data_IF_729363587478
#
_entry.id   IF_729363587478
#
_cell.length_a   1.000
_cell.length_b   1.000
_cell.length_c   1.000
_cell.angle_alpha   90.00
_cell.angle_beta   90.00
_cell.angle_gamma   90.00
#
_symmetry.space_group_name_H-M   'P 1'
#
loop_
_entity.id
_entity.type
_entity.pdbx_description
1 polymer ?
#
# COMPACT_ATOMS: atom_id res chain seq x y z
N UNK A 1 3.01 29.14 4.10
CA UNK A 1 1.51 28.64 3.53
C UNK A 1 1.05 28.02 4.66
N UNK A 2 -0.55 28.31 4.50
CA UNK A 2 -1.12 27.60 5.16
C UNK A 2 -1.23 25.89 4.68
N UNK A 3 -1.17 24.66 4.81
CA UNK A 3 -1.39 23.74 5.06
C UNK A 3 -2.49 22.88 5.94
N UNK A 4 -4.10 23.57 4.86
CA UNK A 4 -5.24 22.88 5.11
C UNK A 4 -5.73 21.45 4.98
N UNK A 5 -5.20 21.31 4.81
CA UNK A 5 -5.06 19.57 4.21
C UNK A 5 -4.23 18.24 4.94
N UNK A 6 -4.92 17.26 5.29
CA UNK A 6 -4.18 16.11 6.28
C UNK A 6 -4.14 15.36 5.27
N UNK A 7 -3.39 14.49 4.98
CA UNK A 7 -3.80 13.43 4.67
C UNK A 7 -2.07 11.78 5.02
N UNK A 8 -3.18 11.18 5.77
CA UNK A 8 -2.68 9.91 6.52
C UNK A 8 -2.48 8.36 5.59
N UNK A 9 -1.49 8.19 5.12
CA UNK A 9 -1.14 6.86 4.86
C UNK A 9 -0.41 5.80 5.91
N UNK A 10 -1.33 4.22 5.81
CA UNK A 10 -1.09 3.56 6.12
C UNK A 10 -0.85 1.83 5.61
N UNK A 11 0.29 1.81 5.78
CA UNK A 11 0.34 0.55 4.76
C UNK A 11 -0.07 -0.84 5.96
N UNK A 12 -1.22 -1.76 5.23
CA UNK A 12 -1.20 -2.99 6.14
C UNK A 12 -0.04 -3.68 7.13
N UNK A 13 -0.40 -4.02 7.98
CA UNK A 13 0.23 -4.61 8.77
C UNK A 13 0.96 -5.63 8.16
N UNK A 14 2.25 -6.80 8.90
CA UNK A 14 2.20 -7.88 8.57
C UNK A 14 1.88 -8.65 8.06
N UNK A 15 1.60 -9.65 7.13
CA UNK A 15 0.86 -10.58 6.80
C UNK A 15 1.25 -12.22 6.58
N UNK A 16 0.50 -13.20 7.04
CA UNK A 16 0.91 -14.75 6.96
C UNK A 16 1.93 -14.95 5.72
N UNK A 17 1.74 -14.11 4.71
CA UNK A 17 2.48 -14.54 3.37
C UNK A 17 3.78 -13.60 3.78
N UNK A 18 4.01 -12.51 4.26
CA UNK A 18 5.06 -11.48 4.63
C UNK A 18 5.57 -12.05 5.23
N UNK A 19 5.41 -13.25 6.31
CA UNK A 19 6.23 -14.23 7.24
C UNK A 19 6.67 -15.08 6.55
N UNK A 20 5.30 -15.68 6.26
CA UNK A 20 6.56 -17.01 5.06
C UNK A 20 7.26 -16.45 3.65
N UNK A 21 7.74 -15.17 3.47
CA UNK A 21 8.59 -14.64 2.63
C UNK A 21 7.83 -14.86 1.19
N UNK A 22 6.67 -14.98 0.99
CA UNK A 22 5.92 -15.16 -0.28
C UNK A 22 5.24 -13.61 -0.95
N UNK A 23 5.72 -13.87 -2.48
CA UNK A 23 4.89 -13.04 -2.95
C UNK A 23 3.64 -12.88 -2.90
N UNK A 24 2.83 -11.85 -2.68
CA UNK A 24 1.63 -11.70 -2.25
C UNK A 24 0.61 -11.29 -3.42
N UNK A 25 0.94 -9.94 -4.04
CA UNK A 25 0.17 -9.33 -5.30
C UNK A 25 -1.44 -9.25 -4.96
N UNK A 26 -2.02 -9.39 -5.83
CA UNK A 26 -3.44 -9.55 -5.37
C UNK A 26 -4.13 -11.32 -4.54
N UNK A 27 -3.20 -12.00 -3.99
CA UNK A 27 -3.68 -12.90 -3.39
C UNK A 27 -4.38 -12.36 -2.34
N UNK A 28 -5.21 -12.63 -1.70
CA UNK A 28 -5.79 -12.40 -0.80
C UNK A 28 -5.84 -13.27 0.35
N UNK A 29 -4.75 -12.68 1.23
CA UNK A 29 -4.20 -13.13 3.03
C UNK A 29 -4.97 -12.49 3.97
N UNK A 30 -4.32 -12.75 4.78
CA UNK A 30 -4.79 -12.39 6.24
C UNK A 30 -3.96 -11.39 6.75
N UNK A 31 -4.00 -10.72 7.84
CA UNK A 31 -3.20 -10.47 9.04
C UNK A 31 -2.68 -11.52 9.88
N UNK A 32 -0.92 -11.35 10.07
CA UNK A 32 -0.72 -12.24 10.96
C UNK A 32 -0.78 -11.74 12.53
N UNK A 33 -0.57 -12.37 13.59
CA UNK A 33 -0.82 -11.91 15.08
C UNK A 33 0.26 -10.69 14.94
N UNK A 34 1.25 -10.62 14.62
CA UNK A 34 2.52 -9.46 14.56
C UNK A 34 1.91 -8.01 13.37
N UNK A 35 1.17 -8.72 12.52
CA UNK A 35 0.50 -7.63 11.74
C UNK A 35 -1.08 -6.79 12.29
N UNK A 36 -1.48 -8.00 12.96
CA UNK A 36 -2.62 -7.25 13.99
C UNK A 36 -1.75 -6.50 15.44
N UNK A 37 -1.02 -6.86 15.75
CA UNK A 37 -0.51 -5.68 16.98
C UNK A 37 -0.17 -4.49 16.24
N UNK A 38 0.55 -4.54 14.74
CA UNK A 38 0.99 -2.96 14.44
C UNK A 38 0.49 -2.64 14.07
N UNK A 39 -1.42 -2.76 13.57
CA UNK A 39 -2.18 -2.27 13.15
C UNK A 39 -2.88 -1.69 14.64
N UNK A 40 -2.98 -2.27 15.36
CA UNK A 40 -3.51 -1.59 16.81
C UNK A 40 -2.36 -0.26 17.20
N UNK A 41 -0.84 -0.70 17.24
CA UNK A 41 -0.17 0.62 17.14
C UNK A 41 -0.57 1.69 16.27
N UNK A 42 -0.85 1.62 15.29
CA UNK A 42 -1.09 2.27 14.18
C UNK A 42 -1.74 3.06 14.58
N UNK A 43 -2.85 2.63 15.17
CA UNK A 43 -4.60 3.38 15.69
C UNK A 43 -4.40 4.27 16.97
N UNK A 44 -3.35 3.53 17.64
CA UNK A 44 -2.80 3.94 18.99
C UNK A 44 -1.84 5.29 18.32
N UNK A 45 -0.83 5.38 17.64
CA UNK A 45 -0.02 5.98 17.39
C UNK A 45 -0.71 7.59 16.94
N UNK A 46 -2.39 7.51 15.84
CA UNK A 46 -3.32 8.24 15.55
C UNK A 46 -3.65 9.10 16.55
N UNK A 47 -4.47 8.39 17.89
CA UNK A 47 -5.06 9.03 18.87
C UNK A 47 -4.01 9.64 19.58
N UNK A 48 -2.69 9.27 20.05
CA UNK A 48 -2.25 10.06 20.70
C UNK A 48 -1.70 11.30 20.11
N UNK A 49 -1.27 11.11 18.96
CA UNK A 49 -1.23 12.44 17.82
C UNK A 49 -2.05 13.29 17.98
N UNK A 50 -3.63 13.12 18.41
CA UNK A 50 -5.03 13.53 18.04
C UNK A 50 -5.27 14.24 16.11
N UNK A 51 -4.40 13.41 15.54
CA UNK A 51 -4.70 12.87 14.29
C UNK A 51 -5.52 12.01 13.92
N UNK A 52 -6.85 11.99 14.04
CA UNK A 52 -8.38 11.67 14.17
C UNK A 52 -8.50 11.39 12.47
N UNK A 53 -8.59 10.59 11.65
CA UNK A 53 -9.41 10.87 10.32
C UNK A 53 -10.94 10.44 10.63
N UNK A 54 -11.59 11.34 9.02
CA UNK A 54 -13.05 11.69 9.34
C UNK A 54 -13.31 10.80 8.20
N UNK A 55 -12.28 10.19 7.20
CA UNK A 55 -12.93 9.29 6.26
C UNK A 55 -11.62 8.16 5.54
N UNK A 56 -12.19 6.53 5.63
CA UNK A 56 -11.17 5.98 5.31
C UNK A 56 -11.20 5.98 3.73
N UNK A 57 -10.19 5.53 3.06
CA UNK A 57 -9.81 5.09 2.15
C UNK A 57 -9.14 3.46 2.34
N UNK A 58 -9.66 2.50 1.41
CA UNK A 58 -8.71 1.50 1.44
C UNK A 58 -9.20 0.42 0.19
N UNK A 59 -8.04 -0.92 -0.05
CA UNK A 59 -8.29 -1.03 -0.83
C UNK A 59 -9.62 -2.67 -1.02
N UNK A 60 -9.56 -3.61 -1.90
CA UNK A 60 -10.66 -4.67 -1.51
C UNK A 60 -9.76 -5.91 -1.38
N UNK A 61 -8.60 -6.12 -0.34
CA UNK A 61 -7.63 -7.14 -0.22
C UNK A 61 -7.52 -6.88 1.34
N UNK A 62 -7.96 -8.15 2.17
CA UNK A 62 -8.91 -8.36 3.49
C UNK A 62 -7.30 -7.76 4.05
N UNK A 63 -6.09 -7.70 3.85
CA UNK A 63 -5.32 -7.93 5.14
C UNK A 63 -5.24 -5.84 5.48
N UNK A 64 -5.18 -5.49 4.34
CA UNK A 64 -5.48 -3.45 4.20
C UNK A 64 -6.58 -3.59 4.92
N UNK A 65 -7.60 -4.11 4.88
CA UNK A 65 -9.37 -3.75 5.54
C UNK A 65 -8.78 -4.24 7.09
N UNK A 66 -8.26 -5.19 7.10
CA UNK A 66 -8.31 -5.56 8.91
C UNK A 66 -7.07 -4.77 9.31
N UNK A 67 -6.55 -4.00 8.85
CA UNK A 67 -5.29 -2.99 9.28
C UNK A 67 -6.08 -1.84 9.45
N UNK A 68 -6.89 -1.01 9.07
CA UNK A 68 -8.01 -0.14 8.94
C UNK A 68 -8.75 -0.02 10.07
N UNK A 69 -9.25 -1.23 9.67
CA UNK A 69 -10.55 -1.70 11.02
C UNK A 69 -10.19 -2.16 12.71
N UNK A 70 -8.62 -2.63 12.10
CA UNK A 70 -8.33 -2.86 14.15
C UNK A 70 -7.54 -1.41 14.51
N UNK A 71 -7.25 -0.05 13.74
CA UNK A 71 -6.67 0.71 13.67
C UNK A 71 -7.41 2.12 14.15
N UNK A 72 -8.74 2.13 13.13
CA UNK A 72 -9.89 2.95 13.44
C UNK A 72 -10.82 2.42 14.78
N UNK A 73 -10.80 0.91 15.23
CA UNK A 73 -11.41 0.61 16.46
C UNK A 73 -10.50 0.69 17.36
N UNK A 74 -9.14 1.31 17.66
CA UNK A 74 -8.10 1.74 18.40
C UNK A 74 -8.35 3.26 19.03
N UNK A 75 -8.72 3.90 17.67
CA UNK A 75 -8.21 5.35 17.37
C UNK A 75 -10.02 5.85 18.21
N UNK A 76 -10.91 5.10 18.25
CA UNK A 76 -12.21 5.59 18.38
C UNK A 76 -12.84 6.10 17.07
N UNK A 77 -12.31 5.60 16.08
CA UNK A 77 -13.16 5.96 14.56
C UNK A 77 -13.87 4.92 13.82
N UNK A 78 -13.82 3.81 14.13
CA UNK A 78 -14.82 2.60 13.43
C UNK A 78 -16.22 3.18 12.75
N UNK A 79 -16.63 4.33 13.20
CA UNK A 79 -18.21 4.85 12.60
C UNK A 79 -17.82 5.47 11.78
N UNK A 80 -16.66 6.24 10.92
CA UNK A 80 -16.52 7.21 9.96
C UNK A 80 -16.74 6.38 8.35
N UNK A 81 -16.73 7.21 7.56
CA UNK A 81 -17.15 6.57 5.99
C UNK A 81 -16.37 5.62 5.65
N UNK A 82 -16.41 4.35 5.31
CA UNK A 82 -15.50 3.98 4.53
C UNK A 82 -15.53 3.76 2.59
N UNK A 83 -14.84 4.21 1.81
CA UNK A 83 -14.71 3.95 0.41
C UNK A 83 -13.50 2.73 0.29
N UNK A 84 -14.10 1.78 -0.31
CA UNK A 84 -13.23 0.97 -0.87
C UNK A 84 -12.88 0.81 -2.34
N UNK A 85 -11.78 0.88 -2.77
CA UNK A 85 -11.19 0.42 -4.33
C UNK A 85 -10.65 -0.37 -4.74
N UNK A 86 -10.28 -1.09 -5.59
CA UNK A 86 -9.60 -1.94 -6.18
C UNK A 86 -8.18 -1.34 -6.75
N UNK A 87 -8.46 0.10 -6.95
CA UNK A 87 -7.11 0.81 -7.67
C UNK A 87 -6.64 1.24 -6.48
N UNK A 88 -6.37 0.86 -5.51
CA UNK A 88 -5.63 0.92 -3.72
C UNK A 88 -4.89 -0.60 -4.26
N UNK A 89 -5.71 -1.62 -4.53
CA UNK A 89 -5.06 -2.95 -4.10
C UNK A 89 -3.32 -2.83 -4.22
N UNK A 90 -2.55 -3.78 -3.90
CA UNK A 90 -1.34 -3.96 -3.94
C UNK A 90 -0.78 -4.29 -5.68
N UNK A 91 0.22 -4.21 -5.95
CA UNK A 91 0.88 -4.68 -7.25
C UNK A 91 0.17 -6.19 -7.59
N UNK A 92 0.48 -6.30 -9.03
CA UNK A 92 -0.11 -7.17 -9.08
C UNK A 92 1.40 -8.18 -9.52
N UNK A 93 1.86 -9.39 -8.82
CA UNK A 93 2.98 -9.59 -8.94
C UNK A 93 3.10 -10.76 -10.18
N UNK A 94 2.02 -10.73 -10.77
CA UNK A 94 1.82 -11.47 -12.26
C UNK A 94 2.51 -13.67 -11.91
N UNK A 95 2.91 -14.32 -12.29
CA UNK A 95 4.13 -15.75 -12.14
C UNK A 95 3.81 -15.86 -10.73
N UNK A 96 4.71 -14.27 -10.94
CA UNK A 96 5.78 -14.56 -9.10
C UNK A 96 3.92 -14.88 -7.50
N UNK A 97 3.01 -14.58 -8.08
CA UNK A 97 2.06 -14.92 -6.67
C UNK A 97 2.35 -16.57 -6.27
N UNK A 98 2.32 -16.05 -4.85
CA UNK A 98 2.46 -17.59 -4.39
C UNK A 98 4.52 -18.44 -3.92
N UNK A 99 5.13 -17.69 -4.91
CA UNK A 99 6.24 -18.11 -5.06
C UNK A 99 7.15 -17.53 -3.58
N UNK A 100 7.95 -18.19 -3.17
CA UNK A 100 9.66 -17.75 -2.07
C UNK A 100 10.11 -17.02 -2.50
N UNK A 101 10.20 -15.65 -2.36
CA UNK A 101 11.33 -14.84 -2.73
C UNK A 101 12.84 -15.30 -2.54
N UNK A 102 13.14 -16.09 -1.55
CA UNK A 102 14.98 -16.25 -1.73
C UNK A 102 15.27 -17.86 -3.00
N UNK A 103 13.73 -18.50 -2.71
CA UNK A 103 13.99 -19.62 -4.17
C UNK A 103 14.14 -18.68 -5.02
N UNK A 104 12.99 -17.70 -5.57
CA UNK A 104 13.02 -17.16 -6.86
C UNK A 104 14.19 -15.72 -7.09
N UNK A 105 14.79 -15.60 -6.12
CA UNK A 105 16.45 -15.24 -5.85
C UNK A 105 17.07 -16.06 -6.71
N UNK A 106 17.27 -16.73 -5.88
CA UNK A 106 17.85 -18.04 -6.17
C UNK A 106 18.23 -18.88 -7.47
N UNK A 107 16.73 -18.82 -8.21
CA UNK A 107 16.42 -19.22 -9.19
C UNK A 107 16.71 -18.49 -10.69
N UNK A 108 16.43 -16.96 -10.52
CA UNK A 108 16.39 -16.22 -11.49
C UNK A 108 17.84 -15.03 -11.57
N UNK A 109 18.69 -15.06 -10.66
CA UNK A 109 19.72 -14.30 -10.35
C UNK A 109 19.47 -12.76 -9.31
N UNK A 110 20.70 -12.12 -8.68
CA UNK A 110 19.88 -10.64 -8.00
C UNK A 110 19.17 -9.74 -8.86
N UNK A 111 20.14 -9.68 -10.66
CA UNK A 111 19.51 -8.83 -11.47
C UNK A 111 18.29 -8.86 -11.77
N UNK A 112 17.64 -9.62 -12.45
CA UNK A 112 16.35 -9.93 -12.48
C UNK A 112 15.26 -10.00 -11.77
N UNK A 113 15.58 -10.35 -10.63
CA UNK A 113 14.92 -10.44 -8.87
C UNK A 113 14.80 -9.08 -8.85
N UNK A 114 15.51 -7.94 -8.75
CA UNK A 114 15.54 -7.06 -8.49
C UNK A 114 14.91 -6.10 -9.25
N UNK A 115 14.74 -6.30 -10.56
CA UNK A 115 14.68 -5.84 -12.16
C UNK A 115 12.57 -6.06 -12.08
N UNK A 116 12.48 -7.55 -11.64
CA UNK A 116 10.76 -7.29 -11.18
C UNK A 116 10.09 -7.14 -9.71
N UNK A 117 11.08 -6.56 -8.64
CA UNK A 117 10.89 -6.41 -7.71
C UNK A 117 10.51 -4.85 -7.58
N UNK A 118 11.04 -4.27 -8.29
CA UNK A 118 11.74 -2.95 -7.96
C UNK A 118 11.74 -1.93 -9.34
N UNK A 119 12.03 -2.40 -10.43
CA UNK A 119 12.02 -1.24 -11.56
C UNK A 119 10.48 -1.05 -11.72
N UNK A 120 10.42 0.61 -12.08
CA UNK A 120 9.35 1.28 -12.57
C UNK A 120 8.05 1.04 -13.22
N UNK A 121 8.93 0.37 -14.56
CA UNK A 121 8.34 -0.25 -15.53
C UNK A 121 8.28 -1.66 -16.30
N UNK A 122 9.05 -2.03 -15.63
CA UNK A 122 9.01 -3.83 -15.95
C UNK A 122 8.39 -4.46 -14.88
N UNK A 123 7.43 -5.34 -15.41
CA UNK A 123 6.13 -5.94 -15.04
C UNK A 123 6.59 -7.44 -15.02
N UNK A 124 6.56 -8.21 -13.37
CA UNK A 124 6.92 -9.94 -13.53
C UNK A 124 6.16 -10.67 -14.92
N UNK A 125 6.24 -11.73 -15.10
CA UNK A 125 5.56 -12.28 -16.17
C UNK A 125 4.63 -12.50 -15.55
N UNK A 126 3.74 -12.56 -16.96
CA UNK A 126 1.99 -12.68 -16.70
C UNK A 126 1.68 -13.68 -15.90
N UNK A 127 0.91 -13.88 -15.47
CA UNK A 127 0.07 -14.75 -14.53
C UNK A 127 -0.61 -15.75 -15.86
N UNK A 128 -0.66 -17.31 -15.87
CA UNK A 128 -1.79 -17.59 -16.42
C UNK A 128 -3.18 -17.95 -15.79
N UNK A 129 -4.13 -17.84 -16.64
CA UNK A 129 -5.12 -18.26 -16.17
C UNK A 129 -5.71 -19.38 -15.63
N UNK A 130 -5.43 -20.28 -15.88
CA UNK A 130 -5.23 -21.59 -14.89
C UNK A 130 -4.80 -21.50 -13.35
N UNK A 131 -4.06 -20.67 -13.51
CA UNK A 131 -3.42 -20.95 -11.72
C UNK A 131 -4.47 -20.64 -10.74
N UNK A 132 -3.95 -21.40 -9.82
CA UNK A 132 -4.51 -20.75 -8.50
C UNK A 132 -4.64 -19.53 -8.08
N UNK A 133 -4.29 -18.81 -8.40
CA UNK A 133 -3.95 -17.54 -8.06
C UNK A 133 -4.39 -16.69 -8.65
N UNK A 134 -4.85 -16.66 -9.44
CA UNK A 134 -6.27 -15.87 -10.45
C UNK A 134 -6.73 -14.90 -9.87
N UNK A 135 -7.11 -13.64 -10.06
CA UNK A 135 -8.44 -13.31 -9.40
C UNK A 135 -9.84 -13.08 -11.04
N UNK A 136 -9.18 -13.86 -11.74
CA UNK A 136 -10.23 -14.18 -13.09
C UNK A 136 -11.51 -14.68 -12.43
N UNK A 137 -12.67 -14.35 -12.85
CA UNK A 137 -14.44 -14.62 -12.30
C UNK A 137 -14.12 -14.39 -10.77
N UNK A 138 -12.95 -13.44 -10.14
CA UNK A 138 -13.76 -13.14 -8.23
C UNK A 138 -14.20 -12.61 -8.50
N UNK A 139 -15.75 -12.72 -7.95
CA UNK A 139 -16.45 -11.63 -7.57
C UNK A 139 -16.06 -10.64 -6.78
N UNK A 140 -15.17 -10.10 -6.02
CA UNK A 140 -14.88 -9.26 -5.60
C UNK A 140 -13.95 -7.95 -7.18
N UNK A 141 -14.33 -8.69 -7.76
CA UNK A 141 -13.44 -7.71 -9.50
C UNK A 141 -14.46 -7.73 -10.45
N UNK A 142 -15.85 -8.37 -10.66
CA UNK A 142 -16.96 -8.40 -11.61
C UNK A 142 -17.39 -7.38 -11.58
N UNK A 143 -16.57 -6.11 -11.73
CA UNK A 143 -16.90 -4.91 -11.86
C UNK A 143 -15.66 -4.36 -13.68
N UNK A 144 -14.84 -5.29 -13.06
CA UNK A 144 -13.23 -4.96 -14.03
C UNK A 144 -14.00 -6.06 -14.97
N UNK A 145 -14.20 -7.00 -15.25
CA UNK A 145 -14.62 -8.29 -16.43
C UNK A 145 -13.06 -8.67 -16.51
N UNK A 146 -13.09 -8.04 -17.92
CA UNK A 146 -11.35 -8.60 -18.26
C UNK A 146 -10.49 -7.68 -18.41
N UNK A 147 -10.59 -6.62 -17.55
CA UNK A 147 -9.52 -5.75 -17.19
C UNK A 147 -8.87 -6.14 -16.23
N UNK A 148 -9.35 -7.24 -15.80
CA UNK A 148 -8.32 -7.50 -14.53
C UNK A 148 -7.35 -7.81 -14.78
N UNK A 149 -5.85 -7.52 -13.83
CA UNK A 149 -5.01 -7.12 -14.58
C UNK A 149 -3.96 -8.62 -13.95
N UNK A 150 -3.55 -8.94 -14.83
CA UNK A 150 -2.78 -10.14 -14.80
C UNK A 150 -0.83 -9.92 -14.05
N UNK A 151 -0.48 -8.65 -14.67
CA UNK A 151 0.46 -8.67 -13.94
C UNK A 151 0.86 -6.95 -13.98
N UNK A 152 1.74 -6.24 -13.06
CA UNK A 152 1.63 -5.22 -13.26
C UNK A 152 3.10 -4.75 -12.49
N UNK A 153 3.55 -3.74 -13.38
CA UNK A 153 4.72 -2.59 -12.95
C UNK A 153 4.26 -1.53 -12.07
N UNK A 154 5.18 -1.02 -11.51
CA UNK A 154 4.71 0.38 -10.99
C UNK A 154 3.85 1.33 -11.36
N UNK A 155 4.70 1.55 -12.82
CA UNK A 155 3.93 2.29 -13.71
C UNK A 155 2.42 2.21 -13.84
N UNK A 156 2.20 0.90 -14.28
CA UNK A 156 0.92 0.29 -14.16
C UNK A 156 -0.27 0.81 -12.40
N UNK A 157 0.45 0.38 -11.75
CA UNK A 157 -0.07 0.87 -10.24
C UNK A 157 -0.50 2.27 -10.51
N UNK A 158 0.40 3.38 -11.17
CA UNK A 158 0.30 4.62 -10.97
C UNK A 158 -1.11 4.77 -11.72
N UNK A 159 -1.01 4.29 -12.98
CA UNK A 159 -1.83 4.80 -14.05
C UNK A 159 -3.13 4.45 -14.10
N UNK A 160 -3.88 3.28 -12.92
CA UNK A 160 -4.76 3.13 -12.00
C UNK A 160 -5.62 3.63 -11.05
N UNK A 161 -4.07 3.95 -10.00
CA UNK A 161 -4.58 4.82 -8.81
C UNK A 161 -4.42 6.05 -8.72
N UNK A 162 -3.85 7.12 -9.67
CA UNK A 162 -3.85 8.60 -9.86
C UNK A 162 -5.25 8.96 -10.58
N UNK A 163 -6.34 8.36 -11.21
CA UNK A 163 -7.37 8.56 -11.39
C UNK A 163 -8.45 8.30 -9.82
N UNK A 164 -8.44 7.61 -8.99
CA UNK A 164 -8.79 7.77 -8.38
C UNK A 164 -8.43 8.45 -6.94
N UNK A 165 -7.08 9.28 -6.94
CA UNK A 165 -6.63 10.09 -6.42
C UNK A 165 -7.48 11.29 -6.58
N UNK A 166 -7.46 11.67 -7.82
CA UNK A 166 -8.19 12.99 -8.11
C UNK A 166 -9.72 12.97 -8.15
N UNK A 167 -9.86 11.66 -8.29
CA UNK A 167 -11.43 12.09 -8.40
C UNK A 167 -12.40 11.69 -6.56
N UNK A 168 -11.85 11.34 -6.26
CA UNK A 168 -12.11 10.38 -4.69
C UNK A 168 -11.53 10.96 -3.23
N UNK A 169 -9.61 10.78 -3.39
CA UNK A 169 -9.53 11.08 -2.39
C UNK A 169 -9.25 12.54 -2.03
N UNK A 170 -8.92 13.44 -2.99
CA UNK A 170 -8.37 14.56 -3.34
C UNK A 170 -10.22 15.34 -3.27
N UNK A 171 -11.14 15.20 -3.59
CA UNK A 171 -12.06 15.51 -3.69
C UNK A 171 -12.89 15.45 -1.58
N UNK A 172 -12.28 14.46 -1.12
CA UNK A 172 -12.56 14.52 0.54
C UNK A 172 -11.68 15.46 1.12
N UNK A 173 -10.76 15.33 0.48
CA UNK A 173 -9.29 16.47 1.55
C UNK A 173 -9.98 17.59 1.10
N UNK A 174 -10.61 18.36 0.11
CA UNK A 174 -11.22 19.61 -0.02
C UNK A 174 -12.08 19.62 0.56
N UNK A 175 -12.59 19.11 0.89
CA UNK A 175 -14.30 19.34 2.22
C UNK A 175 -13.50 19.56 3.32
N UNK A 176 -11.77 19.49 3.67
CA UNK A 176 -11.70 20.14 5.03
C UNK A 176 -11.25 18.54 5.87
N UNK A 177 -11.46 17.31 5.24
CA UNK A 177 -11.58 16.04 6.82
C UNK A 177 -10.08 15.64 6.84
N UNK A 178 -9.40 15.29 7.32
CA UNK A 178 -8.79 14.24 7.68
C UNK A 178 -8.70 12.86 7.10
N UNK A 179 -8.16 12.39 5.99
CA UNK A 179 -8.25 11.73 5.34
C UNK A 179 -7.53 10.19 5.46
N UNK A 180 -7.38 9.26 5.58
CA UNK A 180 -6.76 8.11 6.02
C UNK A 180 -6.61 6.92 4.87
N UNK A 181 -5.28 6.93 3.88
CA UNK A 181 -5.57 5.55 3.37
C UNK A 181 -4.84 4.63 3.68
N UNK A 182 -5.19 3.23 3.62
CA UNK A 182 -4.80 2.25 4.57
C UNK A 182 -4.73 0.79 2.96
N UNK A 183 -3.42 1.26 2.71
CA UNK A 183 -2.92 0.00 1.43
C UNK A 183 -2.02 -0.59 1.61
N UNK A 184 -1.30 -0.69 0.39
CA UNK A 184 0.06 -1.52 0.48
C UNK A 184 0.89 -0.76 -0.78
N UNK A 185 2.28 -1.84 -0.22
CA UNK A 185 3.46 -1.52 -0.40
C UNK A 185 3.30 -0.34 -1.90
N UNK A 186 3.30 -1.08 -2.85
CA UNK A 186 3.64 -0.57 -3.87
C UNK A 186 2.31 0.48 -4.66
N UNK A 187 1.00 0.49 -3.68
CA UNK A 187 -0.06 1.43 -4.18
C UNK A 187 0.73 2.37 -3.33
N UNK A 188 0.87 2.55 -2.04
CA UNK A 188 1.49 3.95 -1.22
C UNK A 188 3.05 4.10 -1.88
N UNK A 189 3.66 3.56 -2.55
CA UNK A 189 4.95 4.13 -3.65
C UNK A 189 4.26 5.04 -4.68
N UNK A 190 3.44 4.46 -5.69
CA UNK A 190 2.88 5.49 -6.19
C UNK A 190 2.03 6.97 -6.16
N UNK A 191 1.51 7.04 -4.85
CA UNK A 191 0.75 8.00 -4.16
C UNK A 191 2.26 8.95 -3.99
N UNK A 192 3.04 8.68 -2.97
CA UNK A 192 4.23 9.19 -2.47
C UNK A 192 5.00 9.70 -3.55
N UNK A 193 5.34 8.54 -4.75
CA UNK A 193 6.09 9.26 -6.32
C UNK A 193 5.28 10.39 -6.36
N UNK A 194 4.00 10.47 -6.64
CA UNK A 194 3.34 11.67 -7.51
C UNK A 194 3.28 12.65 -6.26
N UNK A 195 2.97 12.87 -4.92
CA UNK A 195 3.10 13.71 -4.10
C UNK A 195 4.97 14.42 -4.05
N UNK A 196 5.39 13.65 -3.75
CA UNK A 196 7.26 14.17 -3.61
C UNK A 196 7.35 14.28 -4.56
N UNK A 197 7.59 14.27 -5.94
CA UNK A 197 8.10 14.08 -7.42
C UNK A 197 8.96 13.11 -7.41
N UNK A 198 9.28 11.91 -6.55
CA UNK A 198 10.45 10.94 -6.91
C UNK A 198 10.05 10.47 -8.37
N UNK A 199 11.42 10.50 -8.47
CA UNK A 199 11.81 10.29 -10.38
C UNK A 199 11.62 8.92 -10.40
N UNK A 200 11.94 8.31 -11.74
CA UNK A 200 11.67 6.61 -11.98
C UNK A 200 12.52 6.05 -11.64
N UNK A 201 13.88 6.41 -11.66
CA UNK A 201 14.83 6.11 -11.36
C UNK A 201 15.25 5.81 -9.51
N UNK A 202 14.81 7.28 -9.04
CA UNK A 202 15.00 7.10 -7.47
C UNK A 202 13.93 6.19 -6.97
N UNK A 203 12.37 6.02 -7.18
CA UNK A 203 11.48 5.42 -6.77
C UNK A 203 11.40 4.12 -6.78
N UNK A 204 12.63 3.13 -6.73
CA UNK A 204 13.04 2.17 -6.83
C UNK A 204 13.68 2.15 -5.03
N UNK A 205 14.72 2.90 -4.38
CA UNK A 205 14.78 2.65 -3.06
C UNK A 205 13.79 3.08 -2.57
N UNK A 206 12.74 3.60 -2.60
CA UNK A 206 11.86 4.00 -1.45
C UNK A 206 11.05 2.20 -1.16
N UNK A 207 11.19 2.70 0.22
CA UNK A 207 10.28 1.61 1.06
C UNK A 207 9.63 1.91 2.08
N UNK A 208 8.23 1.52 2.12
CA UNK A 208 7.00 1.65 3.01
C UNK A 208 6.96 0.77 3.90
N UNK A 209 7.25 1.43 5.49
CA UNK A 209 7.32 -0.18 6.80
C UNK A 209 5.67 0.10 7.01
N UNK A 210 5.57 -1.58 7.53
CA UNK A 210 3.62 -2.08 7.87
C UNK A 210 3.74 -1.14 8.87
N UNK A 211 2.16 -0.82 9.02
CA UNK A 211 1.34 -0.50 10.34
C UNK A 211 2.24 0.53 10.71
N UNK A 212 2.76 1.76 9.86
CA UNK A 212 3.30 2.96 10.46
C UNK A 212 2.59 4.30 10.20
N UNK A 213 1.92 4.82 10.68
CA UNK A 213 1.08 6.48 10.25
C UNK A 213 2.07 7.23 9.21
N UNK A 214 2.04 7.66 8.20
CA UNK A 214 2.62 8.53 7.59
C UNK A 214 1.82 9.65 6.99
N UNK A 215 2.19 10.48 7.54
CA UNK A 215 1.45 12.03 7.36
C UNK A 215 1.78 12.92 6.24
N UNK A 216 1.07 13.45 5.84
CA UNK A 216 0.85 14.76 4.75
C UNK A 216 0.34 16.19 5.52
N UNK A 217 1.04 16.89 5.66
CA UNK A 217 0.34 18.22 5.53
C UNK A 217 0.02 19.00 4.05
N UNK A 218 -0.54 18.72 3.33
CA UNK A 218 -0.84 19.71 1.76
C UNK A 218 -1.40 21.06 1.79
N UNK A 219 -1.66 21.47 0.92
CA UNK A 219 -1.72 23.30 0.39
C UNK A 219 -2.95 22.99 -0.37
N UNK A 220 -3.21 24.39 -0.38
CA UNK A 220 -4.57 24.33 -1.13
C UNK A 220 -4.71 23.62 -2.96
N UNK A 221 -3.27 23.39 -3.34
CA UNK A 221 -3.38 23.11 -4.32
C UNK A 221 -3.33 21.17 -4.64
N UNK A 222 -3.14 20.60 -3.00
CA UNK A 222 -2.94 19.48 -2.64
C UNK A 222 -1.29 19.26 -3.24
N UNK A 223 -0.06 20.06 -2.94
CA UNK A 223 0.86 20.11 -2.81
C UNK A 223 1.70 19.92 -1.39
N UNK A 224 2.26 18.89 -0.87
CA UNK A 224 2.74 18.73 0.03
C UNK A 224 3.50 20.23 0.69
N UNK A 225 3.30 20.15 1.65
CA UNK A 225 4.51 21.45 2.46
C UNK A 225 5.62 21.23 3.29
N UNK A 226 5.82 20.23 2.88
CA UNK A 226 7.24 19.31 3.56
C UNK A 226 7.51 17.68 3.69
N UNK A 227 8.04 17.20 3.91
CA UNK A 227 8.28 16.07 3.72
C UNK A 227 7.51 15.05 4.47
N UNK A 228 6.80 14.08 3.97
CA UNK A 228 5.97 13.17 5.19
C UNK A 228 6.75 12.48 6.00
N UNK A 229 6.01 12.88 7.17
CA UNK A 229 6.10 12.68 8.77
C UNK A 229 5.72 11.11 9.19
N UNK A 230 6.56 10.27 9.66
CA UNK A 230 6.21 9.36 10.59
C UNK A 230 5.75 9.20 11.84
N UNK A 231 4.78 8.91 12.35
CA UNK A 231 4.35 9.26 13.90
C UNK A 231 5.15 8.51 14.62
N UNK A 232 5.93 7.26 14.36
CA UNK A 232 6.95 6.94 14.73
C UNK A 232 8.15 6.81 13.75
N UNK A 233 9.03 8.07 13.93
CA UNK A 233 10.21 7.56 12.81
C UNK A 233 11.18 6.54 13.14
N UNK A 234 11.77 6.27 14.23
CA UNK A 234 11.98 5.30 15.21
C UNK A 234 11.66 3.93 14.31
N UNK A 235 10.42 3.65 14.55
CA UNK A 235 9.84 2.42 14.07
C UNK A 235 9.67 2.18 12.54
N UNK A 236 9.48 3.28 12.02
CA UNK A 236 9.61 3.49 10.47
C UNK A 236 11.28 3.07 10.06
N UNK A 237 11.95 3.67 10.74
CA UNK A 237 13.27 3.50 9.70
C UNK A 237 14.19 1.87 10.05
N UNK A 238 13.49 0.92 10.99
CA UNK A 238 13.42 -0.08 11.48
C UNK A 238 12.80 -0.88 10.27
N UNK A 239 11.68 -0.38 10.11
CA UNK A 239 10.75 -1.52 9.45
C UNK A 239 11.28 -0.90 7.71
N UNK A 240 11.29 -0.17 7.34
CA UNK A 240 11.81 -0.03 5.86
C UNK A 240 13.06 -0.58 5.50
N UNK A 241 14.54 -0.76 6.56
CA UNK A 241 14.93 -1.62 6.63
C UNK A 241 14.99 -3.18 6.32
N UNK A 242 14.01 -3.16 7.08
CA UNK A 242 13.45 -4.67 7.38
C UNK A 242 12.79 -5.02 5.57
N UNK A 243 11.88 -4.52 5.14
CA UNK A 243 11.23 -4.14 3.73
C UNK A 243 12.31 -4.40 2.53
N UNK A 244 13.44 -3.84 3.26
CA UNK A 244 14.61 -3.81 1.94
C UNK A 244 15.60 -5.13 2.08
N UNK A 245 15.33 -5.93 3.78
CA UNK A 245 16.18 -7.29 3.40
C UNK A 245 15.46 -7.83 2.80
N UNK A 246 13.89 -7.76 2.90
CA UNK A 246 13.17 -8.96 1.63
C UNK A 246 13.98 -10.09 0.62
N UNK A 247 14.08 -11.20 0.73
CA UNK A 247 14.45 -11.84 -0.08
C UNK A 247 16.16 -12.11 0.09
N UNK A 248 16.64 -11.54 0.65
CA UNK A 248 17.79 -11.80 1.29
C UNK A 248 18.38 -12.97 2.91
N UNK A 249 17.00 -13.20 2.77
CA UNK A 249 16.62 -14.22 3.58
C UNK A 249 16.30 -15.63 3.42
#
# INVERSE_FOLDING_TARGET
MSAPYTLILLRHGNSTWNQQNLFTGWVDVRLSDQGRAEALRAGELLAESGLLPDILHTSRLTRAIQTADIALEAADRLWIDVKRSWRLNERHYGALQGLDKAETLAKYGPEQFQTWRRSFDVPPPLLDDSSEWTQVGDARYADLGDEVPRTESLKDVIARMLPYWESDIAADLRTGKTVLVTAHGNSLRALVKHLDGISDADIAELNIPTGIPLVYRLDEDLTPTGAGEYLDPAAAAAGAAAVAAQGKK
#
